data_IF_385101888009
#
_entry.id   IF_385101888009
#
_cell.length_a   1.000
_cell.length_b   1.000
_cell.length_c   1.000
_cell.angle_alpha   90.00
_cell.angle_beta   90.00
_cell.angle_gamma   90.00
#
_symmetry.space_group_name_H-M   'P 1'
#
loop_
_entity.id
_entity.type
_entity.pdbx_description
1 polymer ?
#
# COMPACT_ATOMS: atom_id res chain seq x y z
N UNK A 1 -70.71 37.43 5.31
CA UNK A 1 -69.85 38.04 4.76
C UNK A 1 -68.70 37.09 4.32
N UNK A 2 -68.58 36.62 3.35
CA UNK A 2 -67.56 35.60 2.98
C UNK A 2 -66.27 35.76 2.04
N UNK A 3 -64.85 35.73 2.71
CA UNK A 3 -63.55 35.75 1.94
C UNK A 3 -62.56 34.90 2.69
N UNK A 4 -62.39 33.49 2.04
CA UNK A 4 -61.17 33.17 1.97
C UNK A 4 -60.24 33.17 3.14
N UNK A 5 -59.96 32.19 3.61
CA UNK A 5 -58.76 31.92 4.43
C UNK A 5 -58.01 30.79 3.20
N UNK A 6 -57.22 31.49 2.77
CA UNK A 6 -55.81 30.54 2.13
C UNK A 6 -55.21 30.34 3.39
N UNK A 7 -55.10 28.96 3.60
CA UNK A 7 -53.91 28.26 4.15
C UNK A 7 -53.51 27.36 3.54
N UNK A 8 -52.24 27.69 2.85
CA UNK A 8 -50.86 26.62 2.84
C UNK A 8 -50.77 25.40 2.64
N UNK A 9 -51.06 24.97 1.58
CA UNK A 9 -50.59 23.79 0.98
C UNK A 9 -49.03 23.34 1.55
N UNK A 10 -48.94 22.29 2.61
CA UNK A 10 -47.68 21.95 3.25
C UNK A 10 -47.41 21.20 2.30
N UNK A 11 -45.97 21.73 2.10
CA UNK A 11 -45.36 20.51 1.02
C UNK A 11 -44.59 19.70 2.04
N UNK A 12 -45.12 18.74 2.10
CA UNK A 12 -44.69 17.51 2.33
C UNK A 12 -43.32 17.01 1.01
N UNK A 13 -42.60 16.94 1.52
CA UNK A 13 -41.21 17.09 0.47
C UNK A 13 -41.24 15.15 1.15
N UNK A 14 -41.78 13.66 0.32
CA UNK A 14 -42.37 12.37 0.72
C UNK A 14 -41.01 12.15 2.18
N UNK A 15 -40.92 11.76 3.25
CA UNK A 15 -39.68 11.21 3.96
C UNK A 15 -39.26 10.16 3.08
N UNK A 16 -38.00 10.15 3.11
CA UNK A 16 -36.99 9.26 1.85
C UNK A 16 -37.61 7.57 2.76
N UNK A 17 -37.02 7.09 1.23
CA UNK A 17 -37.30 5.67 1.16
C UNK A 17 -37.27 5.01 2.57
N UNK A 18 -37.60 4.28 2.96
CA UNK A 18 -37.38 3.32 4.21
C UNK A 18 -35.83 2.73 3.99
N UNK A 19 -35.75 2.27 2.91
CA UNK A 19 -34.52 2.06 2.53
C UNK A 19 -33.05 2.54 2.29
N UNK A 20 -33.78 3.98 2.61
CA UNK A 20 -32.44 5.40 2.58
C UNK A 20 -32.24 5.55 4.06
N UNK A 21 -32.99 5.18 4.89
CA UNK A 21 -33.04 4.96 6.23
C UNK A 21 -31.53 4.69 6.76
N UNK A 22 -30.54 5.45 7.94
CA UNK A 22 -29.24 5.08 8.28
C UNK A 22 -29.49 3.70 9.43
N UNK A 23 -30.54 3.13 10.15
CA UNK A 23 -31.41 2.93 10.96
C UNK A 23 -31.30 1.53 10.04
N UNK A 24 -32.04 1.53 8.49
CA UNK A 24 -32.38 0.16 7.66
C UNK A 24 -30.94 -0.29 7.40
N UNK A 25 -30.34 1.07 6.96
CA UNK A 25 -28.40 0.55 6.61
C UNK A 25 -27.68 -0.23 7.06
N UNK A 26 -28.29 0.20 8.39
CA UNK A 26 -26.91 -0.43 9.71
C UNK A 26 -27.47 -1.87 10.16
N UNK A 27 -28.64 -1.86 10.03
CA UNK A 27 -29.51 -3.52 10.01
C UNK A 27 -28.56 -4.62 8.99
N UNK A 28 -29.46 -3.84 7.99
CA UNK A 28 -28.91 -4.39 6.29
C UNK A 28 -27.02 -4.84 6.17
N UNK A 29 -26.38 -4.05 7.05
CA UNK A 29 -25.08 -4.23 7.20
C UNK A 29 -25.03 -5.57 7.89
N UNK A 30 -25.38 -5.21 8.84
CA UNK A 30 -24.90 -6.60 10.09
C UNK A 30 -25.67 -7.88 9.24
N UNK A 31 -26.30 -7.94 8.11
CA UNK A 31 -27.20 -8.92 8.39
C UNK A 31 -26.43 -9.27 7.04
N UNK A 32 -25.93 -8.73 6.39
CA UNK A 32 -24.87 -9.04 4.99
C UNK A 32 -23.54 -9.32 5.62
N UNK A 33 -23.20 -8.77 6.02
CA UNK A 33 -21.41 -9.10 6.96
C UNK A 33 -22.21 -10.53 7.89
N UNK A 34 -22.95 -10.78 8.64
CA UNK A 34 -22.65 -11.67 9.37
C UNK A 34 -22.61 -13.03 8.53
N UNK A 35 -23.07 -13.12 7.47
CA UNK A 35 -22.63 -14.23 6.84
C UNK A 35 -21.33 -14.80 6.22
N UNK A 36 -21.17 -16.18 5.77
CA UNK A 36 -20.20 -16.49 5.06
C UNK A 36 -20.38 -15.98 3.33
N UNK A 37 -21.17 -16.28 2.79
CA UNK A 37 -21.81 -15.57 1.45
C UNK A 37 -21.36 -14.20 1.28
N UNK A 38 -20.84 -14.08 0.11
CA UNK A 38 -20.68 -12.96 -0.37
C UNK A 38 -21.13 -12.21 -1.58
N UNK A 39 -22.16 -13.37 -1.77
CA UNK A 39 -23.39 -12.83 -3.08
C UNK A 39 -24.01 -11.43 -2.80
N UNK A 40 -24.18 -11.05 -1.38
CA UNK A 40 -24.74 -9.08 -1.55
C UNK A 40 -23.71 -8.67 -1.26
N UNK A 41 -22.31 -8.78 -1.08
CA UNK A 41 -21.27 -7.57 -1.20
C UNK A 41 -20.82 -7.58 -2.71
N UNK A 42 -20.69 -8.90 -3.26
CA UNK A 42 -20.26 -8.91 -4.58
C UNK A 42 -21.56 -8.18 -5.62
N UNK A 43 -22.74 -8.54 -5.02
CA UNK A 43 -23.72 -7.13 -5.59
C UNK A 43 -23.42 -5.80 -5.47
N UNK A 44 -23.18 -5.74 -4.14
CA UNK A 44 -22.77 -4.16 -3.61
C UNK A 44 -21.91 -3.54 -4.94
N UNK A 45 -20.71 -4.43 -4.55
CA UNK A 45 -19.60 -3.83 -5.72
C UNK A 45 -19.89 -3.66 -6.88
N UNK A 46 -20.49 -4.70 -7.13
CA UNK A 46 -21.31 -4.40 -8.80
C UNK A 46 -21.90 -3.25 -8.61
N UNK A 47 -22.99 -2.83 -8.16
CA UNK A 47 -23.60 -1.29 -8.08
C UNK A 47 -23.13 -0.45 -8.10
N UNK A 48 -21.23 -0.58 -7.28
CA UNK A 48 -20.55 0.52 -7.14
C UNK A 48 -19.78 0.47 -8.42
N UNK A 49 -19.16 -0.32 -8.93
CA UNK A 49 -18.55 -0.43 -10.15
C UNK A 49 -19.20 0.15 -11.30
N UNK A 50 -20.53 -0.33 -11.86
CA UNK A 50 -21.13 0.05 -12.90
C UNK A 50 -22.40 0.91 -12.77
N UNK A 51 -22.36 2.01 -11.98
CA UNK A 51 -23.35 2.71 -11.22
C UNK A 51 -23.47 3.62 -12.48
N UNK A 52 -24.36 3.58 -13.20
CA UNK A 52 -25.17 5.05 -14.11
C UNK A 52 -25.86 5.52 -13.07
N UNK A 53 -25.70 6.67 -13.43
CA UNK A 53 -26.48 7.80 -12.58
C UNK A 53 -28.15 7.50 -12.98
N UNK A 54 -28.33 6.67 -11.79
CA UNK A 54 -29.84 6.39 -11.38
C UNK A 54 -29.78 6.89 -9.49
N UNK A 55 -29.78 8.13 -9.46
CA UNK A 55 -29.31 8.84 -8.22
C UNK A 55 -29.78 8.25 -6.90
N UNK A 56 -30.92 7.35 -6.79
CA UNK A 56 -31.44 6.73 -6.00
C UNK A 56 -30.80 5.62 -5.12
N UNK A 57 -30.46 4.47 -6.20
CA UNK A 57 -30.10 3.09 -6.02
C UNK A 57 -28.31 3.44 -5.85
N UNK A 58 -27.77 3.91 -6.33
CA UNK A 58 -25.97 4.42 -6.57
C UNK A 58 -25.89 5.35 -5.14
N UNK A 59 -26.88 5.99 -4.68
CA UNK A 59 -26.74 6.83 -3.16
C UNK A 59 -27.31 6.00 -2.34
N UNK A 60 -28.13 4.41 -2.27
CA UNK A 60 -27.81 3.63 -1.42
C UNK A 60 -26.89 2.62 -1.00
N UNK A 61 -26.03 2.19 -2.29
CA UNK A 61 -24.73 1.36 -2.39
C UNK A 61 -23.73 2.11 -1.83
N UNK A 62 -23.95 3.17 -2.09
CA UNK A 62 -22.66 4.63 -1.82
C UNK A 62 -22.93 4.68 0.12
N UNK A 63 -23.94 4.74 0.82
CA UNK A 63 -24.31 4.79 2.22
C UNK A 63 -23.93 3.40 2.94
N UNK A 64 -24.68 2.58 2.49
CA UNK A 64 -24.00 1.13 2.73
C UNK A 64 -22.64 0.79 3.06
N UNK A 65 -21.60 0.96 1.23
CA UNK A 65 -20.26 0.56 1.50
C UNK A 65 -19.88 1.51 2.65
N UNK A 66 -20.03 3.02 2.99
CA UNK A 66 -19.61 3.98 3.78
C UNK A 66 -19.84 3.43 5.36
N UNK A 67 -21.07 3.04 5.64
CA UNK A 67 -21.25 2.47 7.40
C UNK A 67 -20.21 1.26 6.75
N UNK A 68 -20.00 0.11 5.88
CA UNK A 68 -19.16 -0.64 6.26
C UNK A 68 -17.92 -0.50 6.67
N UNK A 69 -17.05 0.41 5.81
CA UNK A 69 -15.96 1.09 6.18
C UNK A 69 -15.71 1.87 7.05
N UNK A 70 -17.00 2.21 7.47
CA UNK A 70 -16.63 2.98 9.52
C UNK A 70 -16.61 1.91 10.46
N UNK A 71 -17.77 1.04 10.41
CA UNK A 71 -18.30 0.22 11.23
C UNK A 71 -17.93 -1.07 11.30
N UNK A 72 -17.13 -1.81 9.91
CA UNK A 72 -16.72 -3.04 10.41
C UNK A 72 -15.68 -3.33 8.99
N UNK A 73 -14.84 -2.43 9.39
CA UNK A 73 -13.44 -2.29 8.01
C UNK A 73 -12.68 -4.13 8.05
N UNK A 74 -12.89 -4.74 9.33
CA UNK A 74 -12.06 -5.70 9.18
C UNK A 74 -12.88 -6.93 8.09
N UNK A 75 -14.16 -7.13 8.40
CA UNK A 75 -15.18 -7.77 7.89
C UNK A 75 -15.22 -7.71 6.31
N UNK A 76 -15.12 -6.02 6.00
CA UNK A 76 -15.34 -5.98 4.64
C UNK A 76 -13.91 -6.02 4.24
N UNK A 77 -12.91 -5.78 4.47
CA UNK A 77 -11.59 -6.41 3.74
C UNK A 77 -11.55 -8.01 3.62
N UNK A 78 -11.90 -8.59 4.69
CA UNK A 78 -11.80 -10.53 4.35
C UNK A 78 -12.88 -10.44 3.28
N UNK A 79 -13.94 -9.81 3.59
CA UNK A 79 -14.82 -10.25 1.90
C UNK A 79 -14.69 -9.52 0.61
N UNK A 80 -13.95 -8.43 0.43
CA UNK A 80 -12.87 -8.11 -0.62
C UNK A 80 -12.27 -8.75 -1.00
N UNK A 81 -11.33 -9.33 -0.22
CA UNK A 81 -10.33 -10.54 -0.94
C UNK A 81 -11.01 -11.95 -1.36
N UNK A 82 -11.93 -12.20 -0.62
CA UNK A 82 -12.89 -13.23 -0.95
C UNK A 82 -13.16 -12.62 -2.64
N UNK A 83 -13.61 -12.02 -3.06
CA UNK A 83 -14.47 -11.47 -4.04
C UNK A 83 -12.97 -11.47 -5.16
N UNK A 84 -11.92 -11.04 -4.77
CA UNK A 84 -10.82 -11.33 -5.75
C UNK A 84 -10.54 -12.32 -5.85
N UNK A 85 -10.32 -13.15 -5.08
CA UNK A 85 -10.13 -14.94 -4.75
C UNK A 85 -10.69 -15.56 -5.73
N UNK A 86 -12.07 -15.85 -5.62
CA UNK A 86 -13.66 -16.09 -6.24
C UNK A 86 -13.23 -16.13 -7.83
N UNK A 87 -12.98 -17.50 -7.97
CA UNK A 87 -12.37 -17.59 -9.98
C UNK A 87 -12.64 -17.70 -10.83
N UNK A 88 -13.84 -18.14 -11.67
CA UNK A 88 -14.47 -17.68 -12.98
C UNK A 88 -15.81 -17.06 -12.03
N UNK A 89 -16.10 -17.08 -11.36
CA UNK A 89 -17.49 -16.96 -10.82
C UNK A 89 -17.75 -15.53 -11.08
N UNK A 90 -17.03 -14.31 -11.10
CA UNK A 90 -16.90 -12.92 -10.79
C UNK A 90 -15.84 -12.38 -11.77
N UNK A 91 -16.79 -11.52 -12.58
CA UNK A 91 -16.15 -11.14 -13.81
C UNK A 91 -14.83 -10.37 -13.03
N UNK A 92 -13.82 -9.98 -14.43
CA UNK A 92 -12.21 -9.68 -13.96
C UNK A 92 -12.42 -8.24 -13.95
N UNK A 93 -13.40 -7.82 -14.19
CA UNK A 93 -13.46 -6.02 -14.12
C UNK A 93 -13.95 -6.03 -12.52
N UNK A 94 -15.23 -6.91 -11.70
CA UNK A 94 -15.65 -6.58 -10.51
C UNK A 94 -14.39 -7.33 -9.45
N UNK A 95 -13.49 -8.03 -10.19
CA UNK A 95 -12.57 -8.51 -8.81
C UNK A 95 -11.38 -7.59 -9.04
N UNK A 96 -10.98 -6.58 -9.88
CA UNK A 96 -10.13 -5.42 -10.25
C UNK A 96 -10.35 -4.26 -9.07
N UNK A 97 -11.77 -4.31 -9.24
CA UNK A 97 -12.55 -3.34 -8.97
C UNK A 97 -12.60 -3.76 -7.18
N UNK A 98 -12.64 -4.65 -6.54
CA UNK A 98 -12.47 -5.08 -5.27
C UNK A 98 -11.56 -4.62 -4.74
N UNK A 99 -10.32 -5.28 -5.46
CA UNK A 99 -8.67 -4.67 -5.06
C UNK A 99 -8.61 -2.98 -4.71
N UNK A 100 -9.06 -2.74 -5.92
CA UNK A 100 -9.27 -0.65 -5.65
C UNK A 100 -9.82 -0.51 -4.47
N UNK A 101 -11.17 -0.93 -3.86
CA UNK A 101 -11.63 -0.76 -2.81
C UNK A 101 -11.04 -1.18 -1.44
N UNK A 102 -10.28 -2.24 -1.63
CA UNK A 102 -9.68 -2.68 -0.61
C UNK A 102 -8.40 -2.08 -0.51
N UNK A 103 -7.45 -1.43 -1.65
CA UNK A 103 -6.42 -0.58 -1.24
C UNK A 103 -6.91 0.84 -0.98
N UNK A 104 -8.05 1.49 -1.54
CA UNK A 104 -8.70 3.35 -0.60
C UNK A 104 -9.23 2.51 0.79
N UNK A 105 -9.74 1.29 1.23
CA UNK A 105 -10.07 0.86 2.84
C UNK A 105 -8.99 0.49 3.73
N UNK A 106 -8.01 0.16 3.39
CA UNK A 106 -6.74 0.01 3.90
C UNK A 106 -6.13 1.14 4.08
N UNK A 107 -5.92 2.10 3.42
CA UNK A 107 -5.59 3.42 3.17
C UNK A 107 -6.30 4.38 4.72
N UNK A 108 -7.49 4.37 4.33
CA UNK A 108 -8.25 4.87 5.22
C UNK A 108 -8.09 4.46 6.63
N UNK A 109 -7.78 2.77 6.83
CA UNK A 109 -8.07 2.54 7.88
C UNK A 109 -6.36 3.11 8.73
N UNK A 110 -5.20 3.18 7.87
CA UNK A 110 -3.55 3.56 8.19
C UNK A 110 -3.63 5.03 8.40
N UNK A 111 -4.37 5.90 8.14
CA UNK A 111 -4.91 7.39 7.97
C UNK A 111 -5.19 7.36 9.46
N UNK A 112 -6.78 6.80 9.97
CA UNK A 112 -7.24 6.83 10.85
C UNK A 112 -6.30 5.69 12.36
N UNK A 113 -4.89 5.28 12.02
CA UNK A 113 -4.21 4.52 12.95
C UNK A 113 -4.96 3.57 13.96
N UNK A 114 -6.07 3.19 13.10
CA UNK A 114 -6.87 2.07 13.64
C UNK A 114 -6.24 0.73 13.94
N UNK A 115 -5.04 0.50 12.71
CA UNK A 115 -4.83 -0.82 12.55
C UNK A 115 -6.41 -1.88 11.55
N UNK A 116 -5.47 -2.97 11.50
CA UNK A 116 -6.48 -4.48 11.83
C UNK A 116 -6.62 -4.73 12.55
N UNK A 117 -7.43 -5.52 13.41
CA UNK A 117 -7.90 -6.01 14.55
C UNK A 117 -7.05 -7.37 14.50
N UNK A 118 -6.20 -7.82 15.94
CA UNK A 118 -5.82 -9.20 15.89
C UNK A 118 -6.47 -9.81 15.56
N UNK A 119 -7.67 -9.92 15.83
CA UNK A 119 -8.52 -11.07 15.69
C UNK A 119 -8.92 -11.58 14.67
N UNK A 120 -8.99 -10.70 13.40
CA UNK A 120 -9.49 -10.20 12.32
C UNK A 120 -7.44 -11.49 11.62
N UNK A 121 -7.05 -10.81 11.77
CA UNK A 121 -5.24 -10.93 11.47
C UNK A 121 -5.23 -12.12 10.36
N UNK A 122 -5.03 -13.22 11.33
CA UNK A 122 -5.16 -14.87 11.05
C UNK A 122 -5.84 -15.11 9.83
N UNK A 123 -7.39 -14.43 9.60
CA UNK A 123 -8.32 -14.51 8.95
C UNK A 123 -7.91 -13.80 7.41
N UNK A 124 -7.02 -12.28 7.42
CA UNK A 124 -7.22 -11.53 6.53
C UNK A 124 -5.70 -11.68 5.73
N UNK A 125 -4.98 -12.51 6.40
CA UNK A 125 -3.61 -13.04 6.12
C UNK A 125 -3.69 -14.13 5.29
N UNK A 126 -4.15 -15.13 5.30
CA UNK A 126 -4.75 -16.45 4.85
C UNK A 126 -4.92 -16.12 3.70
N UNK A 127 -6.34 -14.77 3.62
CA UNK A 127 -6.99 -14.32 2.34
C UNK A 127 -6.13 -13.88 1.72
N UNK A 128 -4.98 -13.59 1.98
CA UNK A 128 -3.76 -12.36 1.12
C UNK A 128 -3.30 -13.58 0.52
N UNK A 129 -2.79 -14.39 1.10
CA UNK A 129 -2.15 -15.75 0.62
C UNK A 129 -2.70 -16.02 -0.64
N UNK A 130 -3.80 -16.40 -0.26
CA UNK A 130 -4.97 -17.13 -1.07
C UNK A 130 -5.06 -16.08 -2.67
N UNK A 131 -4.88 -15.25 -2.19
CA UNK A 131 -5.31 -13.80 -3.45
C UNK A 131 -3.82 -13.79 -4.00
N UNK A 132 -2.91 -14.40 -3.57
CA UNK A 132 -1.41 -14.38 -4.07
C UNK A 132 -1.06 -15.28 -5.20
N UNK A 133 -1.99 -16.36 -4.53
CA UNK A 133 -1.75 -17.76 -5.51
C UNK A 133 -2.75 -18.20 -6.70
N UNK A 134 -3.92 -17.14 -6.82
CA UNK A 134 -4.76 -16.97 -7.79
C UNK A 134 -4.85 -16.22 -8.79
N UNK A 135 -4.67 -17.08 -10.00
CA UNK A 135 -4.36 -15.92 -11.90
C UNK A 135 -4.50 -14.94 -11.57
N UNK A 136 -3.63 -14.15 -11.22
CA UNK A 136 -3.43 -12.77 -11.87
C UNK A 136 -3.62 -12.22 -13.09
N UNK A 137 -4.88 -11.04 -13.03
CA UNK A 137 -5.14 -11.25 -14.52
C UNK A 137 -4.81 -9.96 -15.05
N UNK A 138 -3.97 -9.01 -14.56
CA UNK A 138 -3.16 -7.75 -14.77
C UNK A 138 -1.67 -7.50 -14.30
N UNK A 139 -1.03 -6.88 -14.43
CA UNK A 139 0.07 -6.31 -13.96
C UNK A 139 -0.52 -4.90 -12.73
N UNK A 140 -1.35 -4.06 -13.32
CA UNK A 140 -2.31 -3.24 -12.77
C UNK A 140 -2.95 -3.57 -11.34
N UNK A 141 -3.53 -4.76 -11.61
CA UNK A 141 -4.20 -5.76 -10.27
C UNK A 141 -2.62 -6.27 -9.27
N UNK A 142 -1.66 -6.97 -9.78
CA UNK A 142 -0.71 -6.65 -8.98
C UNK A 142 0.16 -5.92 -8.28
N UNK A 143 0.09 -4.38 -9.13
CA UNK A 143 0.47 -3.85 -8.25
C UNK A 143 0.08 -3.17 -7.21
N UNK A 144 -1.91 -3.53 -7.18
CA UNK A 144 -2.71 -3.01 -6.06
C UNK A 144 -2.72 -4.18 -4.86
N UNK A 145 -2.71 -5.43 -5.44
CA UNK A 145 -2.23 -6.54 -4.78
C UNK A 145 -0.63 -6.52 -4.02
N UNK A 146 -0.04 -5.93 -4.52
CA UNK A 146 1.35 -5.44 -3.60
C UNK A 146 1.48 -4.59 -2.74
N UNK A 147 0.37 -3.62 -2.78
CA UNK A 147 0.27 -2.50 -1.83
C UNK A 147 -0.66 -2.73 -0.85
N UNK A 148 -1.81 -3.83 -1.20
CA UNK A 148 -2.36 -4.23 -0.05
C UNK A 148 -1.71 -5.56 0.98
N UNK A 149 -0.77 -6.31 0.47
CA UNK A 149 -0.12 -7.02 1.22
C UNK A 149 0.94 -6.19 2.02
N UNK A 150 1.45 -5.28 1.69
CA UNK A 150 2.41 -3.97 2.74
C UNK A 150 2.19 -3.91 3.41
N UNK A 151 0.03 -3.03 3.40
CA UNK A 151 -0.12 -2.58 4.36
C UNK A 151 -1.19 -3.67 5.66
N UNK A 152 -1.09 -5.15 5.09
CA UNK A 152 -1.36 -5.99 6.14
C UNK A 152 -0.20 -6.80 6.45
N UNK A 153 0.88 -6.55 6.29
CA UNK A 153 2.42 -7.24 6.41
C UNK A 153 2.87 -6.23 7.66
N UNK A 154 2.31 -4.47 7.89
CA UNK A 154 2.79 -3.94 9.07
C UNK A 154 1.79 -4.37 10.18
N UNK A 155 0.72 -5.00 10.26
CA UNK A 155 -0.30 -5.10 11.58
C UNK A 155 -0.05 -6.81 11.64
N UNK A 156 0.17 -7.71 10.78
CA UNK A 156 0.69 -8.80 11.30
C UNK A 156 1.76 -8.87 11.83
N UNK A 157 3.03 -8.50 10.82
CA UNK A 157 4.72 -7.93 11.84
C UNK A 157 4.47 -7.61 13.29
N UNK A 158 3.98 -6.88 13.56
CA UNK A 158 4.10 -5.70 14.50
C UNK A 158 3.00 -6.81 15.69
N UNK A 159 2.19 -7.47 14.99
CA UNK A 159 1.27 -8.83 16.00
C UNK A 159 2.64 -9.88 15.91
N UNK A 160 4.04 -9.69 15.80
CA UNK A 160 4.44 -11.36 15.75
C UNK A 160 4.08 -12.30 14.80
N UNK A 161 3.51 -12.27 13.99
CA UNK A 161 2.84 -13.68 13.26
C UNK A 161 3.56 -13.81 12.17
N UNK A 162 4.67 -15.00 11.63
CA UNK A 162 4.91 -15.60 11.00
C UNK A 162 4.20 -15.60 9.68
N UNK A 163 4.68 -15.36 8.22
CA UNK A 163 4.22 -15.43 6.96
C UNK A 163 5.13 -16.15 6.32
N UNK A 164 5.24 -17.31 6.49
CA UNK A 164 6.05 -18.08 5.56
C UNK A 164 5.59 -18.23 3.89
N UNK A 165 4.08 -18.48 4.02
CA UNK A 165 3.42 -18.20 2.73
C UNK A 165 3.78 -17.26 1.38
N UNK A 166 3.95 -16.10 2.20
CA UNK A 166 4.30 -14.43 1.71
C UNK A 166 5.87 -14.54 1.27
N UNK A 167 6.75 -15.25 2.08
CA UNK A 167 8.09 -15.38 1.50
C UNK A 167 7.63 -16.08 0.50
N UNK A 168 7.13 -17.77 0.36
CA UNK A 168 7.70 -18.81 -0.71
C UNK A 168 7.10 -18.00 -1.81
N UNK A 169 5.84 -17.39 -1.42
CA UNK A 169 5.79 -16.48 -3.05
C UNK A 169 6.66 -15.68 -3.56
N UNK A 170 6.75 -14.90 -2.82
CA UNK A 170 7.75 -13.87 -3.50
C UNK A 170 9.04 -14.34 -3.90
N UNK A 171 9.51 -15.64 -3.56
CA UNK A 171 10.95 -16.33 -4.30
C UNK A 171 10.12 -17.29 -5.32
N UNK A 172 8.41 -17.34 -5.51
CA UNK A 172 8.15 -18.01 -6.76
C UNK A 172 7.74 -17.07 -7.40
N UNK A 173 8.05 -16.02 -7.63
CA UNK A 173 7.56 -15.36 -8.84
C UNK A 173 8.78 -15.03 -9.94
N UNK A 174 8.21 -15.16 -10.88
CA UNK A 174 8.57 -15.25 -11.84
C UNK A 174 9.61 -14.00 -12.73
N UNK A 175 10.91 -13.82 -12.83
CA UNK A 175 11.17 -12.36 -13.50
C UNK A 175 11.67 -11.58 -12.40
N UNK A 176 12.38 -10.22 -12.32
CA UNK A 176 12.81 -9.37 -11.53
C UNK A 176 11.38 -8.54 -11.24
N UNK A 177 11.05 -8.13 -12.42
CA UNK A 177 10.02 -6.93 -12.29
C UNK A 177 8.85 -7.29 -11.21
N UNK A 178 8.13 -8.21 -10.68
CA UNK A 178 7.24 -8.66 -9.98
C UNK A 178 7.83 -8.96 -8.59
N UNK A 179 8.99 -9.70 -8.23
CA UNK A 179 9.83 -9.87 -6.90
C UNK A 179 10.13 -8.49 -6.46
N UNK A 180 10.85 -8.08 -7.55
CA UNK A 180 11.04 -6.46 -6.92
C UNK A 180 10.16 -5.25 -6.58
N UNK A 181 8.85 -5.23 -7.48
CA UNK A 181 7.75 -4.66 -6.97
C UNK A 181 7.22 -4.94 -5.33
N UNK A 182 7.05 -5.95 -5.26
CA UNK A 182 6.71 -6.47 -3.72
C UNK A 182 6.97 -6.04 -2.82
N UNK A 183 8.41 -6.94 -3.15
CA UNK A 183 9.67 -6.68 -2.52
C UNK A 183 9.72 -5.19 -2.20
N UNK A 184 10.11 -4.72 -2.65
CA UNK A 184 9.60 -2.92 -2.77
C UNK A 184 8.67 -1.97 -1.73
N UNK A 185 7.65 -2.83 -1.96
CA UNK A 185 6.53 -2.62 -1.48
C UNK A 185 6.35 -2.79 0.38
N UNK A 186 7.04 -4.15 0.84
CA UNK A 186 6.82 -4.47 2.01
C UNK A 186 7.60 -3.22 3.25
N UNK A 187 6.94 -3.26 3.99
CA UNK A 187 7.02 -2.01 5.03
C UNK A 187 8.60 -2.89 6.24
N UNK A 188 9.49 -1.79 6.80
CA UNK A 188 10.51 -2.03 7.28
C UNK A 188 10.37 -2.62 8.33
N UNK A 189 9.29 -3.33 8.81
CA UNK A 189 9.18 -4.11 10.59
C UNK A 189 9.09 -5.23 9.93
N UNK A 190 10.24 -5.95 9.07
CA UNK A 190 10.01 -7.30 8.98
C UNK A 190 11.22 -8.21 10.17
N UNK A 191 10.65 -9.41 9.99
CA UNK A 191 11.67 -10.23 11.25
C UNK A 191 12.45 -10.73 10.76
N UNK A 192 13.94 -11.25 10.97
CA UNK A 192 14.65 -11.91 10.47
C UNK A 192 14.67 -13.13 9.96
N UNK A 193 13.47 -13.54 10.62
CA UNK A 193 12.73 -15.20 10.32
C UNK A 193 12.37 -15.22 8.79
N UNK A 194 11.45 -14.10 8.22
CA UNK A 194 11.47 -13.90 6.93
C UNK A 194 12.13 -13.24 6.34
N UNK A 195 13.00 -12.27 6.40
CA UNK A 195 14.12 -11.63 5.77
C UNK A 195 15.39 -12.70 5.18
N UNK A 196 15.53 -13.33 5.87
CA UNK A 196 17.07 -14.37 5.89
C UNK A 196 16.65 -15.16 4.48
N UNK A 197 15.31 -15.89 4.73
CA UNK A 197 15.00 -16.41 3.41
C UNK A 197 15.00 -16.36 2.10
N UNK A 198 14.63 -15.52 2.29
CA UNK A 198 14.66 -14.16 0.90
C UNK A 198 16.32 -13.90 0.31
N UNK A 199 16.81 -13.42 1.29
CA UNK A 199 18.24 -12.91 1.18
C UNK A 199 18.99 -14.55 0.81
N UNK A 200 18.95 -15.46 1.63
CA UNK A 200 19.27 -17.27 1.08
C UNK A 200 18.99 -17.62 0.14
N UNK A 201 18.19 -17.05 -0.79
CA UNK A 201 17.43 -17.57 -2.29
C UNK A 201 17.67 -16.85 -3.25
N UNK A 202 19.09 -15.38 -2.73
CA UNK A 202 19.16 -14.61 -4.07
C UNK A 202 18.72 -13.36 -4.31
N UNK A 203 17.61 -12.59 -3.33
CA UNK A 203 16.83 -11.75 -3.37
C UNK A 203 17.55 -10.43 -3.46
N UNK A 204 18.63 -10.23 -2.69
CA UNK A 204 20.03 -9.34 -2.27
C UNK A 204 20.58 -9.57 -3.64
N UNK A 205 21.23 -10.54 -4.37
CA UNK A 205 21.72 -10.76 -5.75
C UNK A 205 21.21 -10.35 -6.92
N UNK A 206 19.74 -10.22 -6.73
CA UNK A 206 18.83 -9.83 -8.00
C UNK A 206 18.85 -8.78 -7.91
N UNK A 207 18.53 -7.89 -6.61
CA UNK A 207 18.71 -6.39 -6.42
C UNK A 207 19.96 -5.77 -6.98
N UNK A 208 21.03 -6.75 -6.61
CA UNK A 208 22.62 -5.92 -6.48
C UNK A 208 22.66 -5.86 -8.10
N UNK A 209 22.23 -7.29 -8.65
CA UNK A 209 22.77 -7.35 -10.43
C UNK A 209 21.72 -6.28 -11.32
N UNK A 210 20.43 -5.98 -11.01
CA UNK A 210 19.69 -5.28 -11.91
C UNK A 210 20.26 -3.54 -11.74
N UNK A 211 20.97 -3.59 -10.45
CA UNK A 211 21.28 -1.92 -10.22
C UNK A 211 22.91 -1.96 -10.94
N UNK A 212 23.25 -2.92 -10.88
CA UNK A 212 25.03 -2.79 -11.46
C UNK A 212 25.49 -3.25 -13.19
N UNK A 213 23.60 -3.75 -13.62
CA UNK A 213 23.99 -4.69 -14.87
C UNK A 213 23.83 -3.22 -16.28
N UNK A 214 24.85 -3.52 -16.90
CA UNK A 214 25.50 -2.37 -17.99
C UNK A 214 24.98 -2.41 -19.47
N UNK A 215 24.32 -3.66 -19.87
CA UNK A 215 23.97 -4.25 -20.92
C UNK A 215 22.55 -3.22 -21.99
N UNK A 216 21.74 -4.43 -20.65
CA UNK A 216 20.10 -4.53 -21.04
C UNK A 216 19.68 -3.78 -20.07
N UNK A 217 18.68 -2.70 -20.25
CA UNK A 217 18.49 -1.72 -19.21
C UNK A 217 16.87 -1.88 -19.43
N UNK A 218 15.86 -2.24 -18.41
CA UNK A 218 15.14 -1.73 -18.29
C UNK A 218 14.23 -0.53 -17.02
N UNK A 219 14.22 0.45 -17.52
CA UNK A 219 14.05 1.49 -17.00
C UNK A 219 13.15 1.31 -15.63
N UNK A 220 11.86 0.74 -15.62
CA UNK A 220 11.52 0.13 -14.57
C UNK A 220 12.01 -0.72 -13.57
N UNK A 221 12.77 -1.94 -14.08
CA UNK A 221 13.30 -2.68 -13.26
C UNK A 221 14.58 -2.39 -12.21
N UNK A 222 14.97 -1.16 -12.98
CA UNK A 222 15.95 -0.33 -12.27
C UNK A 222 15.37 0.25 -10.86
N UNK A 223 14.34 1.06 -11.51
CA UNK A 223 13.36 1.86 -10.45
C UNK A 223 13.30 1.16 -9.44
N UNK A 224 12.97 -0.28 -10.03
CA UNK A 224 12.18 -0.96 -8.76
C UNK A 224 13.44 -1.52 -7.91
N UNK A 225 14.22 -1.91 -8.63
CA UNK A 225 15.71 -2.60 -7.79
C UNK A 225 16.19 -1.34 -6.87
N UNK A 226 16.50 0.33 -7.35
CA UNK A 226 16.70 1.05 -6.05
C UNK A 226 15.45 1.27 -5.33
N UNK A 227 14.57 1.30 -5.27
CA UNK A 227 13.52 1.42 -4.05
C UNK A 227 13.90 -0.11 -3.03
N UNK A 228 13.88 -1.30 -3.69
CA UNK A 228 14.29 -2.40 -3.14
C UNK A 228 15.64 -2.62 -2.43
N UNK A 229 16.31 -2.35 -3.35
CA UNK A 229 18.16 -1.79 -2.34
C UNK A 229 17.74 -0.78 -1.34
N UNK A 230 17.08 0.27 -1.23
CA UNK A 230 16.63 1.18 -0.22
C UNK A 230 16.04 0.68 0.78
N UNK A 231 15.21 -0.14 0.56
CA UNK A 231 14.41 -1.14 1.44
C UNK A 231 14.91 -1.91 2.22
N UNK A 232 16.03 -2.88 1.50
CA UNK A 232 16.83 -3.96 2.16
C UNK A 232 17.84 -2.83 3.01
N UNK A 233 18.43 -2.07 2.82
CA UNK A 233 19.09 -0.73 4.08
C UNK A 233 18.66 -0.66 4.81
N UNK A 234 17.23 -0.63 4.61
CA UNK A 234 16.47 -0.09 6.46
C UNK A 234 16.18 -1.36 7.03
N UNK A 235 16.11 -2.63 6.33
CA UNK A 235 15.44 -3.79 6.88
C UNK A 235 16.93 -4.57 8.04
N UNK A 236 18.43 -4.33 6.98
CA UNK A 236 19.81 -4.91 7.20
C UNK A 236 19.69 -3.58 8.68
N UNK A 237 19.60 -2.79 8.64
CA UNK A 237 19.91 -1.20 9.82
C UNK A 237 18.63 -2.04 10.82
N UNK A 238 17.99 -2.68 10.80
CA UNK A 238 16.89 -3.34 11.96
C UNK A 238 17.42 -4.24 12.34
N UNK A 239 18.49 -5.09 11.48
CA UNK A 239 19.13 -6.60 12.27
C UNK A 239 20.32 -6.18 12.63
N UNK A 240 20.98 -4.69 12.52
CA UNK A 240 22.30 -4.42 13.06
C UNK A 240 23.14 -5.45 11.88
N UNK A 241 22.96 -5.84 10.60
CA UNK A 241 23.95 -5.93 9.81
C UNK A 241 25.02 -4.89 8.99
N UNK A 242 25.28 -3.82 10.13
CA UNK A 242 25.99 -2.42 9.51
C UNK A 242 27.36 -2.71 7.89
N UNK A 243 27.70 -3.86 7.97
CA UNK A 243 28.59 -3.83 6.94
C UNK A 243 27.75 -4.35 5.65
N UNK A 244 26.55 -4.98 5.63
CA UNK A 244 25.59 -4.95 4.38
C UNK A 244 24.27 -3.91 4.00
N UNK A 245 24.36 -2.94 5.11
CA UNK A 245 24.21 -1.80 4.51
C UNK A 245 24.97 -0.86 3.98
N UNK A 246 26.37 -0.58 4.66
CA UNK A 246 27.08 0.10 3.55
C UNK A 246 27.66 -0.48 2.42
N UNK A 247 27.99 -1.82 2.07
CA UNK A 247 27.74 -2.20 0.60
C UNK A 247 26.78 -2.12 -0.17
N UNK A 248 25.66 -2.19 0.42
CA UNK A 248 24.37 -1.74 -0.33
C UNK A 248 24.20 -0.41 -0.96
N UNK A 249 24.88 0.32 0.07
CA UNK A 249 24.92 2.46 0.34
C UNK A 249 25.54 2.18 -1.05
N UNK A 250 26.83 1.76 -1.37
CA UNK A 250 27.91 1.86 -2.08
C UNK A 250 27.45 1.11 -3.53
N UNK A 251 26.98 0.38 -3.79
CA UNK A 251 25.67 -0.18 -4.59
C UNK A 251 25.05 0.76 -5.08
N UNK A 252 24.52 1.15 -4.52
CA UNK A 252 23.53 2.52 -5.17
C UNK A 252 23.98 3.63 -5.06
N UNK A 253 24.92 4.25 -4.45
CA UNK A 253 25.75 5.19 -5.22
C UNK A 253 26.20 5.39 -6.17
N UNK A 254 26.79 3.80 -6.99
CA UNK A 254 27.89 3.59 -7.68
C UNK A 254 26.63 3.59 -9.11
N UNK A 255 25.51 2.96 -9.01
CA UNK A 255 24.67 2.36 -9.75
C UNK A 255 24.02 3.93 -10.25
N UNK A 256 23.72 4.91 -9.56
CA UNK A 256 23.29 6.11 -9.73
C UNK A 256 24.29 7.05 -10.63
N UNK A 257 25.50 6.78 -9.86
CA UNK A 257 26.86 7.31 -10.81
C UNK A 257 26.81 6.83 -12.19
N UNK A 258 26.44 5.75 -12.31
CA UNK A 258 26.55 5.20 -13.58
C UNK A 258 25.81 5.87 -15.14
N UNK A 259 24.19 5.32 -13.78
CA UNK A 259 23.05 5.89 -14.80
C UNK A 259 23.47 7.31 -15.38
N UNK A 260 23.84 8.29 -14.33
CA UNK A 260 23.74 9.91 -14.74
C UNK A 260 25.06 9.66 -15.44
N UNK A 261 26.15 9.57 -15.28
CA UNK A 261 27.34 10.06 -16.10
C UNK A 261 27.89 8.83 -17.14
N UNK A 262 27.56 7.71 -17.35
CA UNK A 262 28.11 6.82 -18.32
C UNK A 262 26.72 6.21 -19.12
N UNK A 263 24.94 5.93 -18.60
CA UNK A 263 24.46 5.43 -19.25
C UNK A 263 23.33 7.38 -19.79
N UNK A 264 23.61 8.01 -19.17
CA UNK A 264 23.16 9.46 -19.36
C UNK A 264 21.50 9.96 -19.39
N UNK A 265 20.92 8.73 -18.38
CA UNK A 265 19.73 8.54 -17.98
C UNK A 265 19.76 9.09 -17.06
N UNK A 266 19.89 10.47 -16.75
CA UNK A 266 19.22 11.00 -15.51
C UNK A 266 18.18 11.07 -15.03
N UNK A 267 16.94 11.63 -16.01
CA UNK A 267 15.40 10.99 -15.88
C UNK A 267 14.85 9.99 -15.37
N UNK A 268 15.81 8.71 -15.75
CA UNK A 268 14.98 7.63 -14.56
C UNK A 268 15.81 7.66 -13.15
N UNK A 269 17.28 8.11 -13.14
CA UNK A 269 17.55 8.91 -11.94
C UNK A 269 16.93 9.38 -10.55
N UNK A 270 15.97 10.14 -11.46
CA UNK A 270 14.73 11.40 -11.17
C UNK A 270 13.83 10.36 -11.20
N UNK A 271 13.14 9.59 -11.14
CA UNK A 271 12.27 8.69 -11.47
C UNK A 271 12.42 7.89 -9.72
N UNK A 272 13.72 7.59 -10.09
CA UNK A 272 13.89 6.32 -9.25
C UNK A 272 13.78 7.43 -7.80
N UNK A 273 13.83 8.45 -7.63
CA UNK A 273 14.56 9.14 -6.26
C UNK A 273 12.97 9.48 -6.00
N UNK A 274 12.18 9.76 -7.41
CA UNK A 274 10.63 9.81 -6.39
C UNK A 274 9.91 9.16 -6.20
N UNK A 275 10.37 7.70 -6.07
CA UNK A 275 10.07 6.59 -5.60
C UNK A 275 10.29 6.63 -4.05
N UNK A 276 12.12 6.14 -4.23
CA UNK A 276 12.61 6.72 -2.74
C UNK A 276 11.63 7.39 -1.99
N UNK A 277 11.63 8.63 -2.23
CA UNK A 277 11.20 9.74 -1.42
C UNK A 277 9.53 9.26 -0.94
N UNK A 278 8.56 9.02 -1.77
CA UNK A 278 7.49 8.25 -1.25
C UNK A 278 7.76 7.44 -0.45
N UNK A 279 8.68 6.32 -0.71
CA UNK A 279 8.43 5.31 0.40
C UNK A 279 9.39 5.60 1.70
N UNK A 280 10.34 6.35 1.89
CA UNK A 280 10.57 7.41 3.05
C UNK A 280 9.33 7.93 3.76
N UNK A 281 8.07 8.94 2.76
CA UNK A 281 7.13 9.63 3.77
C UNK A 281 6.56 8.53 3.93
N UNK A 282 6.44 6.88 3.62
CA UNK A 282 5.41 6.54 3.86
C UNK A 282 5.78 5.74 5.59
N UNK A 283 6.99 5.68 5.11
CA UNK A 283 7.91 4.53 6.40
C UNK A 283 8.44 5.47 7.61
N UNK A 284 8.96 6.79 7.27
CA UNK A 284 9.85 7.84 8.48
C UNK A 284 8.92 7.65 9.81
N UNK A 285 7.99 7.25 10.15
CA UNK A 285 7.24 7.82 10.95
C UNK A 285 7.69 6.26 12.02
N UNK A 286 8.22 5.25 11.24
CA UNK A 286 8.59 4.00 11.90
C UNK A 286 10.21 3.99 12.38
N UNK A 287 10.59 4.55 11.88
CA UNK A 287 12.03 4.81 12.12
C UNK A 287 12.87 5.39 13.38
N UNK A 288 13.86 4.83 13.60
CA UNK A 288 14.71 4.84 14.94
C UNK A 288 15.87 5.30 14.48
N UNK A 289 16.74 5.88 15.17
CA UNK A 289 17.75 7.00 15.51
C UNK A 289 18.93 6.38 13.93
N UNK A 290 18.79 4.99 14.13
CA UNK A 290 19.84 4.27 13.53
C UNK A 290 19.65 4.25 11.80
N UNK A 291 18.12 4.28 11.47
CA UNK A 291 16.93 4.41 9.82
C UNK A 291 17.67 6.02 9.57
N UNK A 292 16.78 6.79 10.41
CA UNK A 292 17.20 8.11 10.32
C UNK A 292 18.72 8.66 10.19
N UNK A 293 19.81 8.30 10.50
CA UNK A 293 21.35 8.40 9.91
C UNK A 293 21.54 7.98 8.72
N UNK A 294 21.66 6.35 8.32
CA UNK A 294 21.79 6.02 7.24
C UNK A 294 20.85 6.49 6.11
N UNK A 295 19.48 7.14 6.40
CA UNK A 295 18.68 7.73 5.19
C UNK A 295 19.34 8.88 5.09
N UNK A 296 19.48 10.01 5.75
CA UNK A 296 20.25 11.04 5.67
C UNK A 296 21.85 11.08 5.44
N UNK A 297 22.53 10.14 5.50
CA UNK A 297 24.21 10.04 4.80
C UNK A 297 23.89 9.55 3.37
N UNK A 298 22.79 8.67 3.14
CA UNK A 298 22.52 8.35 1.81
C UNK A 298 22.04 9.76 0.98
N UNK A 299 21.67 10.22 1.62
CA UNK A 299 20.95 11.22 0.81
C UNK A 299 22.02 12.37 0.19
N UNK A 300 23.04 12.17 1.37
CA UNK A 300 23.95 13.31 1.01
C UNK A 300 25.14 12.59 0.15
N UNK A 301 25.63 11.06 0.36
CA UNK A 301 26.10 10.81 -0.96
C UNK A 301 25.41 10.91 -2.16
N UNK A 302 23.77 10.87 -2.04
CA UNK A 302 23.40 10.99 -3.63
C UNK A 302 23.29 12.62 -4.17
N UNK A 303 23.61 13.53 -3.41
CA UNK A 303 23.68 14.51 -3.58
C UNK A 303 25.39 15.36 -4.02
N UNK A 304 26.15 14.50 -3.64
CA UNK A 304 27.66 14.88 -4.20
C UNK A 304 27.85 13.61 -5.46
N UNK A 305 27.17 13.42 -5.68
CA UNK A 305 27.25 12.66 -7.56
C UNK A 305 27.32 13.71 -8.53
N UNK A 306 28.37 14.25 -9.07
CA UNK A 306 28.53 14.96 -10.13
C UNK A 306 27.77 14.70 -11.22
N UNK A 307 27.56 15.53 -11.79
CA UNK A 307 26.53 15.60 -13.26
C UNK A 307 24.91 15.60 -12.85
N UNK A 308 24.54 15.06 -11.84
CA UNK A 308 23.02 15.34 -11.44
C UNK A 308 22.28 17.01 -11.39
N UNK A 309 21.46 17.00 -12.57
CA UNK A 309 20.88 18.59 -12.34
C UNK A 309 20.09 19.02 -11.87
N UNK A 310 19.73 20.17 -11.62
CA UNK A 310 18.81 20.77 -10.53
C UNK A 310 17.65 19.93 -10.05
N UNK A 311 16.74 19.74 -11.09
CA UNK A 311 15.46 19.35 -10.49
C UNK A 311 15.42 17.64 -9.94
N UNK A 312 16.90 17.06 -10.63
CA UNK A 312 17.69 15.50 -9.94
C UNK A 312 17.45 15.93 -8.22
N UNK A 313 19.06 16.76 -7.95
CA UNK A 313 18.96 17.23 -7.03
C UNK A 313 17.67 17.76 -5.93
N UNK A 314 16.73 18.36 -6.33
CA UNK A 314 15.33 18.61 -5.99
C UNK A 314 14.68 17.46 -5.10
N UNK A 315 14.85 16.33 -6.00
CA UNK A 315 14.15 15.01 -5.48
C UNK A 315 14.73 14.41 -4.03
N UNK A 316 16.39 14.92 -4.32
CA UNK A 316 17.04 14.69 -2.78
C UNK A 316 16.92 15.07 -1.62
N UNK A 317 16.64 16.33 -2.51
CA UNK A 317 16.26 17.09 -1.27
C UNK A 317 15.07 17.20 -0.29
N UNK A 318 13.90 16.28 -1.03
CA UNK A 318 12.64 16.10 -0.90
C UNK A 318 12.73 14.96 0.32
N UNK A 319 14.13 14.37 -0.25
CA UNK A 319 13.93 12.61 1.10
C UNK A 319 14.83 13.88 2.62
N UNK A 320 15.18 14.43 2.50
CA UNK A 320 15.73 15.05 3.79
C UNK A 320 14.59 16.50 4.31
N UNK A 321 13.96 16.73 3.14
CA UNK A 321 12.76 17.58 4.01
C UNK A 321 11.79 16.66 4.59
N UNK A 322 11.36 15.46 4.17
CA UNK A 322 10.56 14.75 4.70
C UNK A 322 11.41 14.37 6.18
N UNK A 323 11.88 13.83 6.30
CA UNK A 323 12.90 13.52 7.50
C UNK A 323 12.68 14.98 8.52
N UNK A 324 13.24 15.61 8.10
CA UNK A 324 13.40 16.82 8.81
C UNK A 324 11.74 17.54 9.56
N UNK A 325 11.04 17.31 8.57
CA UNK A 325 9.49 17.34 9.04
C UNK A 325 9.44 15.92 9.95
N UNK A 326 9.15 15.01 9.92
CA UNK A 326 8.71 13.96 11.01
C UNK A 326 9.80 14.37 12.32
N UNK A 327 10.83 14.16 12.35
CA UNK A 327 11.64 14.51 13.85
C UNK A 327 10.80 15.80 14.43
N UNK A 328 10.46 16.94 13.76
CA UNK A 328 9.96 17.94 14.06
C UNK A 328 8.54 17.58 14.60
N UNK A 329 7.59 16.86 14.01
CA UNK A 329 6.48 16.07 14.89
C UNK A 329 6.53 14.99 15.78
N UNK A 330 7.70 14.52 15.90
CA UNK A 330 8.01 13.43 17.33
C UNK A 330 8.32 14.00 18.35
N UNK A 331 8.84 15.52 17.44
CA UNK A 331 9.29 16.14 19.18
C UNK A 331 8.05 16.93 19.99
N UNK A 332 7.03 17.70 18.75
CA UNK A 332 5.94 18.02 19.77
C UNK A 332 5.09 17.36 20.19
N UNK A 333 5.15 16.14 19.41
CA UNK A 333 3.92 15.05 20.24
C UNK A 333 4.41 14.73 21.64
N UNK A 334 6.06 14.67 21.88
CA UNK A 334 6.81 14.34 23.07
C UNK A 334 6.81 15.76 23.82
N UNK A 335 6.11 16.73 23.46
CA UNK A 335 6.12 18.11 24.32
C UNK A 335 4.73 17.89 24.84
N UNK A 336 3.56 17.27 23.94
CA UNK A 336 2.47 17.78 24.44
C UNK A 336 2.11 16.03 25.65
N UNK A 337 2.98 15.24 25.55
CA UNK A 337 2.82 13.86 26.84
C UNK A 337 3.30 14.23 28.00
N UNK A 338 4.13 15.44 28.09
CA UNK A 338 4.76 16.10 29.58
C UNK A 338 3.73 16.86 30.27
#
# INVERSE_FOLDING_TARGET
>A
MTSHHYDVASSSNPPPPLTASRIYIGNKAKEILATRDITEITKLVTTLCYGKETEQSSSSSKLLYEVFTKHFPNILVSKLLQIYSSGTDITPKIRSFSLYLLDSLLTDIDDFRGGLKTESLDVIKNRVSTCLLSQETSYEDFKLLSRIVSRVCVDVFIGDKPWDELCSYILSLDGNKKALLMFSELPTVLDEEFLMPLLDNGLGLKIVSVLLMNQYYDEEEWCLALEAGFSLILQLVNLDKKSLVWDLVYVIVKSIWEMVNVKRREIVVRKGFVRVAKKVRREALRFREAEYEVVSRLGLMMLRINGLGEVTMMMVTLIHEILERVVLVSIHVGMDSL
#
